data_IF_767406922519
#
_entry.id   IF_767406922519
#
_cell.length_a   1.000
_cell.length_b   1.000
_cell.length_c   1.000
_cell.angle_alpha   90.00
_cell.angle_beta   90.00
_cell.angle_gamma   90.00
#
_symmetry.space_group_name_H-M   'P 1'
#
loop_
_entity.id
_entity.type
_entity.pdbx_description
1 polymer ?
#
# COMPACT_ATOMS: atom_id res chain seq x y z
N UNK A 1 -0.82 -10.61 9.65
CA UNK A 1 -1.72 -10.00 10.37
C UNK A 1 -1.04 -8.83 11.03
N UNK A 2 -0.86 -7.83 10.60
CA UNK A 2 -0.26 -6.80 11.33
C UNK A 2 -0.65 -6.17 12.63
N UNK A 3 -0.36 -6.64 13.48
CA UNK A 3 -0.99 -5.60 14.94
C UNK A 3 -0.02 -4.52 15.17
N UNK A 4 -0.28 -3.46 15.40
CA UNK A 4 0.57 -2.58 15.48
C UNK A 4 -0.08 -1.76 17.12
N UNK A 5 0.29 -2.19 17.87
CA UNK A 5 0.77 -2.11 19.44
C UNK A 5 1.29 -0.82 19.79
N UNK A 6 0.02 -0.01 20.05
CA UNK A 6 1.50 1.50 20.33
C UNK A 6 0.07 2.66 20.42
N UNK A 7 -0.82 2.21 21.44
CA UNK A 7 -1.47 3.30 21.02
C UNK A 7 -3.12 2.91 22.38
N UNK A 8 -3.78 4.05 22.58
CA UNK A 8 -4.68 3.78 23.12
C UNK A 8 -6.43 3.00 22.82
N UNK A 9 -6.14 2.61 21.26
CA UNK A 9 -7.28 1.87 20.68
C UNK A 9 -6.51 0.69 19.32
N UNK A 10 -7.49 -0.60 19.59
CA UNK A 10 -6.94 -1.66 18.84
C UNK A 10 -7.13 -1.34 17.42
N UNK A 11 -6.35 -0.96 16.04
CA UNK A 11 -6.64 -1.22 14.56
C UNK A 11 -6.50 -1.85 14.27
N UNK A 12 -7.18 -2.97 13.66
CA UNK A 12 -7.35 -3.75 12.81
C UNK A 12 -7.30 -3.47 11.46
N UNK A 13 -6.61 -3.85 10.46
CA UNK A 13 -6.87 -3.44 8.82
C UNK A 13 -7.41 -4.70 8.01
N UNK A 14 -8.26 -4.27 7.54
CA UNK A 14 -9.41 -5.57 6.92
C UNK A 14 -8.56 -5.53 5.14
N UNK A 15 -7.91 -7.06 4.83
CA UNK A 15 -7.52 -7.33 3.59
C UNK A 15 -8.30 -7.82 2.73
N UNK A 16 -9.40 -8.62 3.12
CA UNK A 16 -10.37 -9.52 2.24
C UNK A 16 -11.70 -8.05 1.67
N UNK A 17 -11.80 -8.45 0.40
CA UNK A 17 -12.74 -8.14 -0.90
C UNK A 17 -14.10 -7.82 -0.28
N UNK A 18 -14.46 -9.08 0.35
CA UNK A 18 -15.85 -9.77 0.78
C UNK A 18 -16.25 -9.09 2.12
N UNK A 19 -16.47 -8.29 2.95
CA UNK A 19 -16.98 -7.69 3.94
C UNK A 19 -18.19 -7.19 4.05
N UNK A 20 -19.61 -7.61 4.17
CA UNK A 20 -20.16 -7.00 4.21
C UNK A 20 -20.34 -5.67 5.18
N UNK A 21 -19.53 -5.27 6.03
CA UNK A 21 -19.92 -4.03 7.04
C UNK A 21 -19.19 -2.83 6.14
N UNK A 22 -18.49 -3.01 5.04
CA UNK A 22 -18.22 -1.89 4.55
C UNK A 22 -18.43 -1.91 2.91
N UNK A 23 -18.25 -0.44 2.40
CA UNK A 23 -18.65 -0.79 1.35
C UNK A 23 -17.45 -1.06 0.05
N UNK A 24 -17.94 -1.85 -0.92
CA UNK A 24 -17.45 -2.50 -2.03
C UNK A 24 -16.09 -1.90 -2.62
N UNK A 25 -16.46 -0.13 -2.00
CA UNK A 25 -15.20 0.61 -2.92
C UNK A 25 -14.30 0.54 -1.97
N UNK A 26 -15.05 0.99 -0.75
CA UNK A 26 -13.77 1.13 0.54
C UNK A 26 -12.50 0.07 0.30
N UNK A 27 -13.37 -1.46 0.66
CA UNK A 27 -12.18 -2.58 0.42
C UNK A 27 -11.56 -3.32 -0.75
N UNK A 28 -12.21 -2.67 -2.10
CA UNK A 28 -11.23 -2.28 -3.15
C UNK A 28 -10.27 -1.85 -2.77
N UNK A 29 -10.23 0.16 -2.52
CA UNK A 29 -9.17 0.75 -2.42
C UNK A 29 -8.34 0.85 -0.63
N UNK A 30 -8.19 -0.84 -0.18
CA UNK A 30 -7.50 -1.16 0.95
C UNK A 30 -8.24 -0.18 2.14
N UNK A 31 -9.05 0.26 1.94
CA UNK A 31 -9.03 1.48 3.52
C UNK A 31 -9.86 0.79 4.21
N UNK A 32 -10.18 -0.57 4.54
CA UNK A 32 -10.95 -0.90 5.83
C UNK A 32 -10.85 -0.87 6.59
N UNK A 33 -10.60 -0.55 8.12
CA UNK A 33 -10.33 -1.04 9.29
C UNK A 33 -11.44 -1.66 10.45
N UNK A 34 -11.13 -2.26 11.41
CA UNK A 34 -11.90 -2.01 12.62
C UNK A 34 -11.05 -1.41 13.50
N UNK A 35 -11.80 -0.43 14.59
CA UNK A 35 -10.95 0.60 15.33
C UNK A 35 -11.85 -0.08 16.86
N UNK A 36 -11.42 -1.18 17.82
CA UNK A 36 -12.10 -1.24 19.29
C UNK A 36 -13.56 -2.45 18.32
N UNK A 37 -12.96 -2.69 17.17
CA UNK A 37 -13.55 -3.80 16.29
C UNK A 37 -15.06 -3.22 15.59
N UNK A 38 -15.45 -2.06 15.56
CA UNK A 38 -16.16 -1.51 14.69
C UNK A 38 -15.31 -0.96 13.26
N UNK A 39 -16.21 -0.68 12.83
CA UNK A 39 -16.00 -0.75 10.93
C UNK A 39 -15.52 1.10 11.40
N UNK A 40 -14.11 1.06 10.77
CA UNK A 40 -14.28 2.55 10.13
C UNK A 40 -13.26 2.33 8.82
N UNK A 41 -13.86 3.49 7.60
CA UNK A 41 -13.92 3.20 6.33
C UNK A 41 -13.22 4.66 5.90
N UNK A 42 -12.31 4.38 4.58
CA UNK A 42 -11.58 5.45 3.87
C UNK A 42 -11.57 5.02 2.69
N UNK A 43 -12.31 6.19 1.84
CA UNK A 43 -12.50 6.04 0.41
C UNK A 43 -11.54 7.47 -0.17
N UNK A 44 -10.45 7.07 -0.94
CA UNK A 44 -9.69 7.83 -1.60
C UNK A 44 -10.93 8.82 -2.41
N UNK A 45 -10.73 10.10 -2.46
CA UNK A 45 -11.33 10.74 -3.37
C UNK A 45 -10.52 11.58 -4.38
N UNK A 46 -9.29 11.62 -4.49
CA UNK A 46 -8.40 11.93 -5.11
C UNK A 46 -6.83 11.45 -4.77
N UNK A 47 -5.62 12.23 -5.73
CA UNK A 47 -4.49 12.05 -5.24
C UNK A 47 -3.71 12.41 -3.43
N UNK A 48 -4.87 13.13 -3.59
CA UNK A 48 -4.04 13.93 -2.14
C UNK A 48 -5.38 13.71 -1.19
N UNK A 49 -6.52 13.27 -1.26
CA UNK A 49 -7.70 13.27 -0.56
C UNK A 49 -8.61 12.37 -0.48
N UNK A 50 -8.96 12.12 1.22
CA UNK A 50 -9.91 10.78 1.17
C UNK A 50 -10.84 11.12 2.43
N UNK A 51 -12.19 10.46 1.82
CA UNK A 51 -12.76 10.92 2.73
C UNK A 51 -13.03 9.39 3.82
N UNK A 52 -13.48 9.87 5.67
CA UNK A 52 -13.49 9.12 6.66
C UNK A 52 -14.82 8.69 6.98
N UNK A 53 -15.17 7.17 7.00
CA UNK A 53 -16.06 7.03 7.69
C UNK A 53 -16.37 6.18 9.29
N UNK A 54 -16.44 7.07 9.63
CA UNK A 54 -16.28 6.36 11.19
C UNK A 54 -17.22 6.82 12.57
N UNK A 55 -18.33 6.55 13.36
CA UNK A 55 -19.11 6.95 14.05
C UNK A 55 -18.66 7.78 15.11
N UNK A 56 -17.16 7.91 15.46
CA UNK A 56 -16.49 9.07 16.17
C UNK A 56 -15.21 9.63 15.57
N UNK A 57 -15.71 10.67 15.66
CA UNK A 57 -14.46 11.66 15.23
C UNK A 57 -13.58 12.35 16.03
N UNK A 58 -13.64 11.94 17.40
CA UNK A 58 -13.22 12.67 18.94
C UNK A 58 -11.25 12.43 18.68
N UNK A 59 -11.26 11.02 17.88
CA UNK A 59 -9.84 10.33 18.83
C UNK A 59 -8.69 9.86 17.22
N UNK A 60 -9.21 10.92 16.23
CA UNK A 60 -8.72 10.14 14.50
C UNK A 60 -7.36 9.97 14.51
N UNK A 61 -6.09 10.72 15.35
CA UNK A 61 -5.03 11.02 15.17
C UNK A 61 -4.46 9.55 14.40
N UNK A 62 -4.51 8.65 15.72
CA UNK A 62 -3.83 7.47 15.53
C UNK A 62 -4.51 6.69 14.24
N UNK A 63 -5.35 6.87 14.11
CA UNK A 63 -6.47 6.13 12.98
C UNK A 63 -5.81 6.78 11.72
N UNK A 64 -6.03 7.58 11.86
CA UNK A 64 -5.56 8.58 10.78
C UNK A 64 -3.82 8.07 10.15
N UNK A 65 -3.30 8.18 11.09
CA UNK A 65 -1.45 8.31 10.91
C UNK A 65 -1.80 6.84 10.53
N UNK A 66 -2.50 5.72 11.09
CA UNK A 66 -1.81 4.09 10.67
C UNK A 66 -2.58 4.16 9.45
N UNK A 67 -3.93 4.60 9.06
CA UNK A 67 -3.92 5.05 7.14
C UNK A 67 -3.30 5.86 6.53
N UNK A 68 -2.27 6.70 6.81
CA UNK A 68 -0.94 7.44 6.39
C UNK A 68 0.19 6.47 6.12
N UNK A 69 0.56 5.04 6.87
CA UNK A 69 1.12 4.68 6.86
C UNK A 69 1.33 3.99 6.04
N UNK A 70 0.20 3.27 5.04
CA UNK A 70 -0.26 2.78 3.42
C UNK A 70 -0.43 3.67 2.16
N UNK A 71 -0.76 5.29 2.72
CA UNK A 71 -1.38 5.84 1.76
C UNK A 71 -0.46 7.14 1.94
N UNK A 72 0.96 7.51 2.52
CA UNK A 72 1.35 8.60 2.31
C UNK A 72 1.02 9.81 1.96
N UNK A 73 0.68 9.93 0.72
CA UNK A 73 0.47 10.94 -0.04
C UNK A 73 -0.98 11.67 0.30
N UNK A 74 -1.60 10.78 0.65
CA UNK A 74 -3.27 11.04 1.18
C UNK A 74 -2.77 12.56 2.04
N UNK A 75 -2.69 13.52 1.98
CA UNK A 75 -3.04 14.58 3.05
C UNK A 75 -4.30 15.43 3.37
N UNK A 76 -5.23 14.91 2.69
CA UNK A 76 -6.69 16.06 3.07
C UNK A 76 -7.57 14.97 3.55
N UNK A 77 -7.96 15.06 4.95
CA UNK A 77 -8.98 14.08 5.62
C UNK A 77 -10.04 14.72 5.32
N UNK A 78 -11.35 14.36 4.85
CA UNK A 78 -12.72 14.54 5.33
C UNK A 78 -13.51 13.71 6.08
N UNK A 79 -14.86 14.68 6.63
CA UNK A 79 -15.81 13.32 7.36
C UNK A 79 -16.56 12.95 6.36
N UNK A 80 -17.73 12.09 6.88
CA UNK A 80 -18.67 11.65 6.47
C UNK A 80 -19.45 12.52 5.94
N UNK A 81 -19.73 14.10 6.41
CA UNK A 81 -20.46 14.91 5.90
C UNK A 81 -19.78 16.04 4.93
N UNK A 82 -18.46 15.95 4.49
CA UNK A 82 -17.55 16.39 3.47
C UNK A 82 -17.19 17.66 4.51
N UNK A 83 -17.07 17.62 5.73
CA UNK A 83 -15.96 18.77 6.42
C UNK A 83 -14.69 18.19 6.98
N UNK A 84 -13.87 19.58 6.71
CA UNK A 84 -12.30 19.01 6.71
C UNK A 84 -12.23 18.48 7.95
N UNK A 85 -11.80 17.17 8.30
CA UNK A 85 -11.01 16.82 9.40
C UNK A 85 -9.95 17.15 9.94
N UNK A 86 -9.02 16.63 9.30
CA UNK A 86 -7.60 16.92 9.20
C UNK A 86 -6.60 17.41 7.88
N UNK A 87 -6.03 17.90 8.40
CA UNK A 87 -5.07 18.29 6.70
C UNK A 87 -3.34 18.35 7.73
N UNK A 88 -2.53 17.56 6.64
CA UNK A 88 -1.35 17.00 7.04
C UNK A 88 -0.44 18.32 5.62
N UNK A 89 0.83 18.30 5.94
CA UNK A 89 1.74 18.91 4.72
C UNK A 89 1.43 17.97 3.11
N UNK A 90 1.02 18.79 2.82
CA UNK A 90 1.52 18.15 1.09
C UNK A 90 2.67 17.19 0.77
N UNK A 91 2.50 16.31 0.38
CA UNK A 91 3.49 15.44 -0.49
C UNK A 91 3.83 15.36 -1.84
N UNK A 92 4.61 15.85 -2.09
CA UNK A 92 4.68 15.88 -3.67
C UNK A 92 4.70 15.02 -4.25
N UNK A 93 3.51 14.64 -5.38
CA UNK A 93 3.61 13.53 -6.43
C UNK A 93 4.09 13.96 -7.74
N UNK A 94 4.93 13.22 -8.13
CA UNK A 94 5.15 13.19 -9.55
C UNK A 94 4.98 11.77 -10.64
N UNK A 95 5.57 12.63 -11.95
CA UNK A 95 5.34 11.41 -13.06
C UNK A 95 6.70 10.50 -12.97
N UNK A 96 6.73 9.60 -12.66
CA UNK A 96 7.24 8.18 -13.24
C UNK A 96 7.48 6.92 -13.94
N UNK A 97 8.68 7.02 -14.92
CA UNK A 97 8.51 5.99 -15.61
C UNK A 97 9.00 4.86 -15.05
N UNK A 98 8.12 3.71 -15.32
CA UNK A 98 7.76 2.41 -14.83
C UNK A 98 9.04 1.60 -14.85
N UNK A 99 9.96 1.54 -16.29
CA UNK A 99 11.47 1.39 -16.69
C UNK A 99 12.09 1.52 -15.32
N UNK A 100 12.08 2.59 -14.70
CA UNK A 100 13.12 3.34 -13.38
C UNK A 100 12.69 2.76 -12.33
N UNK A 101 12.03 1.79 -12.17
CA UNK A 101 11.01 1.35 -10.85
C UNK A 101 12.26 -0.22 -10.52
N UNK A 102 12.94 -0.49 -9.82
CA UNK A 102 13.24 -1.20 -8.94
C UNK A 102 11.87 -1.61 -8.34
N UNK A 103 11.48 -3.30 -8.52
CA UNK A 103 10.59 -4.13 -7.66
C UNK A 103 11.73 -4.12 -6.38
N UNK A 104 10.64 -4.21 -5.24
CA UNK A 104 11.71 -5.04 -3.65
C UNK A 104 10.53 -6.20 -3.62
N UNK A 105 9.43 -6.06 -4.12
CA UNK A 105 8.76 -7.83 -4.22
C UNK A 105 8.62 -8.38 -5.58
N UNK A 106 8.76 -9.92 -5.66
CA UNK A 106 9.03 -10.85 -6.53
C UNK A 106 7.91 -11.62 -7.26
N UNK A 107 6.76 -11.47 -6.24
CA UNK A 107 5.71 -11.86 -6.44
C UNK A 107 4.26 -11.23 -6.17
N UNK A 108 3.31 -11.40 -7.44
CA UNK A 108 1.84 -10.41 -7.58
C UNK A 108 1.19 -11.34 -7.23
N UNK A 109 0.11 -11.51 -6.48
CA UNK A 109 -0.80 -12.15 -6.07
C UNK A 109 -2.14 -11.76 -7.53
N UNK A 110 -2.86 -12.50 -7.92
CA UNK A 110 -3.94 -12.60 -9.03
C UNK A 110 -5.19 -11.82 -8.02
N UNK A 111 -5.61 -12.50 -7.47
CA UNK A 111 -6.51 -11.72 -6.47
C UNK A 111 -6.90 -10.30 -6.23
N UNK A 112 -5.42 -10.04 -5.69
CA UNK A 112 -5.17 -8.90 -5.37
C UNK A 112 -5.23 -7.51 -6.81
N UNK A 113 -4.56 -8.27 -7.39
CA UNK A 113 -4.10 -7.91 -9.14
C UNK A 113 -5.87 -7.41 -9.61
N UNK A 114 -6.58 -8.69 -10.17
CA UNK A 114 -7.71 -7.96 -10.24
C UNK A 114 -8.76 -7.41 -9.52
N UNK A 115 -8.58 -7.24 -8.33
CA UNK A 115 -9.21 -6.59 -7.35
C UNK A 115 -9.08 -5.25 -7.42
N UNK A 116 -7.82 -4.93 -7.51
CA UNK A 116 -6.89 -3.64 -8.16
C UNK A 116 -7.27 -2.72 -9.40
N UNK A 117 -7.31 -4.08 -9.99
CA UNK A 117 -7.61 -4.11 -11.63
C UNK A 117 -9.33 -3.40 -11.88
N UNK A 118 -10.18 -3.27 -11.15
CA UNK A 118 -11.51 -3.07 -10.77
C UNK A 118 -11.83 -1.47 -9.98
N UNK A 119 -10.99 -1.10 -9.95
CA UNK A 119 -11.03 0.30 -9.85
C UNK A 119 -10.25 1.44 -10.65
N UNK A 120 -8.77 0.98 -10.46
CA UNK A 120 -7.88 1.88 -11.51
C UNK A 120 -8.68 2.27 -12.94
N UNK A 121 -8.52 3.11 -13.22
CA UNK A 121 -9.14 3.58 -14.59
C UNK A 121 -7.92 4.39 -15.51
N UNK A 122 -6.60 4.63 -15.32
CA UNK A 122 -5.76 5.27 -15.77
C UNK A 122 -4.73 5.39 -14.96
N UNK A 123 -3.32 5.74 -15.61
CA UNK A 123 -2.24 5.69 -14.82
C UNK A 123 -1.98 6.57 -13.91
N UNK A 124 -2.69 8.23 -13.53
CA UNK A 124 -2.93 8.76 -12.87
C UNK A 124 -3.19 8.24 -11.26
N UNK A 125 -4.11 6.92 -11.62
CA UNK A 125 -4.72 6.06 -10.35
C UNK A 125 -3.80 5.44 -9.84
N UNK A 126 -2.98 5.09 -10.25
CA UNK A 126 -1.55 4.68 -9.73
C UNK A 126 -0.36 5.68 -9.13
N UNK A 127 -0.95 5.12 -7.94
CA UNK A 127 0.32 6.78 -6.83
C UNK A 127 1.56 5.66 -6.02
N UNK A 128 2.70 5.30 -6.03
CA UNK A 128 4.03 4.24 -5.79
C UNK A 128 4.64 5.01 -4.55
N UNK A 129 4.69 4.74 -3.14
CA UNK A 129 5.87 5.40 -3.01
C UNK A 129 6.96 4.82 -2.96
N UNK A 130 8.53 5.64 -3.22
CA UNK A 130 9.78 5.22 -3.78
C UNK A 130 10.72 5.72 -2.81
N UNK A 131 11.72 5.06 -3.02
CA UNK A 131 13.06 5.38 -2.44
C UNK A 131 13.95 5.55 -3.58
N UNK A 132 14.92 6.60 -3.38
CA UNK A 132 15.79 6.42 -4.87
C UNK A 132 17.57 5.82 -3.72
N UNK A 133 17.04 4.69 -4.63
CA UNK A 133 18.96 4.50 -4.75
C UNK A 133 19.15 3.40 -5.71
N UNK A 134 20.75 3.72 -5.51
CA UNK A 134 21.70 3.36 -6.68
C UNK A 134 21.17 3.91 -7.72
N UNK A 135 20.67 5.22 -8.19
CA UNK A 135 20.57 5.80 -9.09
C UNK A 135 18.74 5.42 -9.99
N UNK A 136 18.45 4.75 -8.99
CA UNK A 136 17.05 4.26 -9.44
C UNK A 136 15.82 4.73 -8.39
N UNK A 137 14.91 4.42 -8.45
CA UNK A 137 13.79 4.25 -7.67
C UNK A 137 13.46 2.35 -7.47
N UNK A 138 13.56 2.44 -6.19
CA UNK A 138 13.27 1.51 -5.48
C UNK A 138 11.79 1.66 -5.03
N UNK A 139 10.53 0.46 -5.86
CA UNK A 139 9.01 0.31 -4.90
C UNK A 139 9.18 0.01 -3.21
N UNK A 140 8.74 0.97 -2.35
CA UNK A 140 8.48 0.48 -1.27
C UNK A 140 7.03 -0.30 -1.36
N UNK A 141 5.99 0.22 -1.74
CA UNK A 141 4.26 -0.60 -1.80
C UNK A 141 4.16 -0.53 -2.89
N UNK A 142 2.81 -1.07 -3.65
CA UNK A 142 1.90 -0.75 -4.38
C UNK A 142 2.78 -1.72 -5.17
N UNK A 143 3.36 -2.88 -5.51
CA UNK A 143 3.67 -3.67 -6.07
C UNK A 143 2.49 -4.32 -7.33
N UNK A 144 1.58 -4.76 -7.09
CA UNK A 144 0.31 -5.12 -7.54
C UNK A 144 -0.02 -4.31 -8.45
N UNK A 145 -0.02 -2.98 -7.90
CA UNK A 145 -0.67 -1.60 -8.92
C UNK A 145 0.47 -1.36 -10.17
N UNK A 146 1.57 -1.78 -9.74
CA UNK A 146 2.61 -1.35 -10.62
C UNK A 146 2.83 -2.29 -11.31
N UNK A 147 2.67 -3.52 -11.68
CA UNK A 147 2.20 -4.54 -12.58
C UNK A 147 1.03 -4.42 -12.91
N UNK A 148 0.27 -3.84 -12.64
CA UNK A 148 -1.22 -3.72 -13.18
C UNK A 148 -1.00 -2.74 -14.38
N UNK A 149 -0.01 -1.63 -14.33
CA UNK A 149 0.71 -0.67 -15.31
C UNK A 149 1.40 -1.16 -15.71
N UNK A 150 2.25 -2.22 -15.46
CA UNK A 150 3.05 -2.95 -16.84
C UNK A 150 2.09 -3.48 -17.87
N UNK A 151 1.01 -4.38 -17.45
CA UNK A 151 0.03 -5.32 -17.70
C UNK A 151 -1.16 -4.71 -18.73
N UNK A 152 -1.29 -3.20 -18.24
CA UNK A 152 -1.95 -2.37 -19.41
C UNK A 152 -1.02 -1.59 -20.36
N UNK A 153 0.08 -1.79 -20.04
CA UNK A 153 1.26 -1.15 -21.20
C UNK A 153 1.03 0.50 -20.70
N UNK A 154 1.23 0.91 -19.76
CA UNK A 154 1.42 2.46 -19.23
C UNK A 154 2.43 2.50 -19.32
N UNK A 155 3.25 3.21 -19.96
CA UNK A 155 4.84 3.62 -19.49
C UNK A 155 5.26 4.59 -18.14
N UNK A 156 4.34 5.14 -17.33
CA UNK A 156 4.56 5.96 -16.45
C UNK A 156 3.57 5.55 -15.17
N UNK A 157 3.68 6.36 -14.05
CA UNK A 157 3.02 6.12 -12.62
C UNK A 157 3.18 7.34 -11.96
N UNK A 158 2.04 7.68 -11.14
CA UNK A 158 2.77 8.79 -10.28
C UNK A 158 3.50 7.76 -9.32
N UNK A 159 4.46 9.03 -8.41
CA UNK A 159 4.83 8.21 -7.50
C UNK A 159 5.52 9.54 -6.61
N UNK A 160 5.72 8.91 -4.99
CA UNK A 160 6.03 10.52 -4.15
C UNK A 160 7.23 9.50 -3.39
N UNK A 161 8.05 10.01 -2.91
CA UNK A 161 9.36 9.84 -2.14
C UNK A 161 9.14 9.54 -0.80
N UNK A 162 9.21 8.44 -0.06
CA UNK A 162 9.31 7.66 1.12
C UNK A 162 10.10 8.39 2.17
N UNK A 163 10.15 8.56 3.41
CA UNK A 163 11.34 9.47 3.50
C UNK A 163 11.59 8.08 4.66
N UNK A 164 10.38 7.27 5.19
CA UNK A 164 11.59 6.36 6.32
C UNK A 164 10.79 5.23 5.64
N UNK A 165 11.64 4.25 4.77
CA UNK A 165 11.37 3.25 4.03
C UNK A 165 11.95 1.89 4.82
N UNK A 166 12.37 2.10 6.08
CA UNK A 166 12.64 0.88 7.16
C UNK A 166 14.40 0.30 6.41
N UNK A 167 15.26 -0.23 6.98
CA UNK A 167 16.34 -0.87 6.72
C UNK A 167 16.20 -2.08 5.79
N UNK A 168 15.09 -2.91 6.13
CA UNK A 168 14.60 -4.28 5.41
C UNK A 168 14.67 -3.92 3.95
N UNK A 169 14.23 -3.24 3.80
CA UNK A 169 13.37 -2.12 2.25
C UNK A 169 14.89 -2.94 1.50
N UNK A 170 15.70 -2.23 0.99
CA UNK A 170 17.10 -2.74 0.76
C UNK A 170 17.36 -4.21 0.68
N UNK A 171 17.11 -5.11 1.52
CA UNK A 171 17.31 -5.89 1.85
C UNK A 171 16.69 -6.90 0.81
N UNK A 172 15.40 -6.33 0.93
CA UNK A 172 14.06 -6.74 -0.18
C UNK A 172 14.34 -6.67 -1.65
N UNK A 173 15.03 -5.69 -1.85
CA UNK A 173 15.57 -5.36 -2.79
C UNK A 173 17.01 -6.12 -3.78
N UNK A 174 17.44 -6.77 -2.33
CA UNK A 174 19.08 -7.35 -2.92
C UNK A 174 18.47 -8.97 -3.20
N UNK A 175 17.13 -9.38 -2.06
CA UNK A 175 16.69 -10.89 -2.54
C UNK A 175 15.54 -10.80 -4.14
N UNK A 176 15.18 -9.63 -3.91
CA UNK A 176 14.26 -9.45 -5.45
C UNK A 176 15.26 -9.74 -6.77
N UNK A 177 16.33 -8.74 -6.60
CA UNK A 177 17.70 -8.99 -7.68
C UNK A 177 18.33 -10.17 -7.89
N UNK A 178 18.51 -11.32 -6.69
CA UNK A 178 18.92 -12.53 -6.48
C UNK A 178 18.47 -13.48 -7.49
N UNK A 179 17.02 -13.12 -7.70
CA UNK A 179 16.17 -13.98 -8.05
C UNK A 179 15.57 -13.51 -9.58
N UNK A 180 16.47 -12.43 -10.13
CA UNK A 180 16.48 -11.83 -11.46
C UNK A 180 15.52 -11.04 -11.63
N UNK A 181 14.87 -10.24 -10.80
CA UNK A 181 13.69 -9.51 -11.03
C UNK A 181 14.59 -7.70 -11.11
N UNK A 182 14.16 -7.36 -11.86
CA UNK A 182 15.26 -5.92 -11.67
C UNK A 182 14.19 -4.90 -12.37
N UNK A 183 13.12 -5.37 -13.10
CA UNK A 183 12.12 -4.42 -13.45
C UNK A 183 10.89 -5.08 -13.11
N UNK A 184 9.54 -4.17 -13.14
CA UNK A 184 8.15 -5.01 -13.29
C UNK A 184 8.06 -5.88 -13.97
N UNK A 185 8.09 -6.28 -14.92
CA UNK A 185 7.95 -7.45 -15.81
C UNK A 185 8.63 -8.67 -15.62
N UNK A 186 9.74 -8.91 -14.48
CA UNK A 186 10.30 -9.86 -13.93
C UNK A 186 9.23 -10.44 -12.64
N UNK A 187 8.55 -9.81 -11.99
CA UNK A 187 7.67 -10.12 -11.04
C UNK A 187 6.53 -11.27 -11.51
N UNK A 188 6.65 -12.54 -10.69
CA UNK A 188 5.81 -13.55 -11.48
C UNK A 188 4.34 -13.41 -10.55
N UNK A 189 3.66 -14.07 -11.77
CA UNK A 189 2.27 -13.62 -11.13
C UNK A 189 1.41 -14.89 -10.14
N UNK A 190 1.20 -15.41 -9.13
CA UNK A 190 0.91 -16.27 -8.45
C UNK A 190 -0.42 -16.28 -8.56
N UNK A 191 -1.12 -17.54 -7.87
CA UNK A 191 -2.52 -17.72 -7.61
C UNK A 191 -2.60 -17.11 -6.14
N UNK A 192 -3.69 -16.96 -5.46
CA UNK A 192 -3.57 -16.67 -4.29
C UNK A 192 -2.77 -17.38 -2.91
N UNK A 193 -3.21 -18.78 -3.62
CA UNK A 193 -2.76 -19.97 -2.36
C UNK A 193 -1.23 -19.79 -2.70
N UNK A 194 -0.70 -19.99 -3.64
CA UNK A 194 0.75 -20.05 -4.14
C UNK A 194 1.53 -18.69 -3.29
N UNK A 195 0.94 -17.63 -3.68
CA UNK A 195 1.31 -16.72 -2.56
C UNK A 195 1.61 -15.84 -1.82
N UNK A 196 0.36 -16.75 -1.11
CA UNK A 196 0.82 -16.71 0.38
C UNK A 196 1.43 -17.97 0.95
N UNK A 197 1.98 -19.00 0.31
CA UNK A 197 2.82 -19.95 0.70
C UNK A 197 3.99 -19.26 0.42
N UNK A 198 4.31 -18.14 -0.87
CA UNK A 198 5.76 -18.45 -1.22
C UNK A 198 6.24 -16.74 -0.69
N UNK A 199 5.32 -16.14 -0.81
CA UNK A 199 5.53 -14.83 -0.59
C UNK A 199 5.53 -14.60 1.10
N UNK A 200 4.49 -14.64 1.98
CA UNK A 200 4.06 -15.15 3.04
C UNK A 200 4.92 -15.77 4.16
N UNK A 201 5.05 -16.80 3.91
CA UNK A 201 6.40 -17.56 4.07
C UNK A 201 7.78 -16.92 4.35
N UNK A 202 8.10 -16.67 2.60
CA UNK A 202 9.35 -15.29 2.68
C UNK A 202 9.63 -14.34 4.25
N UNK A 203 8.80 -13.88 4.12
CA UNK A 203 8.37 -12.35 4.85
C UNK A 203 8.53 -13.01 6.35
N UNK A 204 7.77 -14.39 6.81
CA UNK A 204 7.59 -14.62 7.90
C UNK A 204 9.32 -15.02 8.24
N UNK A 205 9.94 -15.83 7.16
CA UNK A 205 11.05 -16.83 7.55
C UNK A 205 12.64 -14.88 7.58
N UNK A 206 12.04 -14.45 6.80
CA UNK A 206 13.08 -12.85 6.95
C UNK A 206 12.81 -12.17 8.24
N UNK A 207 11.47 -11.72 8.88
CA UNK A 207 11.76 -11.32 9.68
C UNK A 207 12.23 -11.93 11.31
N UNK A 208 12.11 -13.05 10.69
CA UNK A 208 12.24 -14.61 12.12
C UNK A 208 13.54 -14.32 12.30
N UNK A 209 14.69 -14.06 11.10
CA UNK A 209 15.92 -14.09 11.21
C UNK A 209 16.52 -12.62 11.55
N UNK A 210 16.21 -11.89 11.51
CA UNK A 210 16.47 -10.73 12.07
C UNK A 210 16.12 -10.34 13.67
N UNK A 211 14.96 -10.82 14.08
CA UNK A 211 14.52 -11.14 15.72
C UNK A 211 15.58 -11.64 16.57
N UNK A 212 16.53 -13.00 16.01
CA UNK A 212 17.57 -13.61 16.70
C UNK A 212 19.00 -13.00 16.81
N UNK A 213 19.27 -12.22 16.04
CA UNK A 213 20.66 -11.11 16.10
C UNK A 213 20.86 -9.79 17.02
N UNK A 214 19.55 -9.50 17.36
CA UNK A 214 19.82 -8.20 18.25
C UNK A 214 19.63 -9.06 19.73
#
# INVERSE_FOLDING_TARGET
MIYIMGGKVEIQRINEYADERFDPEILRQHGAFLVDGRPCGFRILDGHSARVYYHDYSDMEEILDTYRFYTGHISRFYRSDGCLLKEYEDVEVFDLSIGQIQPSQFYVDQEKLQAVGSFIQGPDDIVIPVLEYEGRYVSADGHTRLYLAYQRGYDHVRAFLEKDAGGYLLEFVKEARSRGVFHVEDMEKLSHEEYEVKWNQFCDDFFDRGSEED
#
